data_IF_526244093213
#
_entry.id   IF_526244093213
#
_cell.length_a   1.000
_cell.length_b   1.000
_cell.length_c   1.000
_cell.angle_alpha   90.00
_cell.angle_beta   90.00
_cell.angle_gamma   90.00
#
_symmetry.space_group_name_H-M   'P 1'
#
loop_
_entity.id
_entity.type
_entity.pdbx_description
1 polymer ?
#
# COMPACT_ATOMS: atom_id res chain seq x y z
N UNK A 1 16.26 16.41 27.74
CA UNK A 1 15.62 15.27 27.36
C UNK A 1 17.16 14.42 26.83
N UNK A 2 17.66 15.15 26.09
CA UNK A 2 19.20 14.08 25.12
C UNK A 2 20.21 14.29 26.16
N UNK A 3 20.18 15.56 26.83
CA UNK A 3 21.18 15.80 28.28
C UNK A 3 20.94 14.82 29.27
N UNK A 4 19.49 13.80 29.15
CA UNK A 4 19.34 13.13 30.11
C UNK A 4 19.17 11.41 29.74
N UNK A 5 19.73 11.61 28.67
CA UNK A 5 19.59 10.04 27.87
C UNK A 5 18.78 9.45 26.75
N UNK A 6 17.72 10.57 27.07
CA UNK A 6 16.65 9.94 25.80
C UNK A 6 17.23 10.44 24.45
N UNK A 7 16.41 9.43 23.34
CA UNK A 7 17.07 10.04 21.50
C UNK A 7 16.00 10.92 21.49
N UNK A 8 15.61 12.26 21.82
CA UNK A 8 15.02 12.77 21.23
C UNK A 8 15.19 13.76 19.89
N UNK A 9 14.54 13.94 18.88
CA UNK A 9 14.55 14.48 17.83
C UNK A 9 13.46 15.47 17.43
N UNK A 10 13.55 16.65 17.19
CA UNK A 10 12.58 17.43 17.02
C UNK A 10 12.65 17.68 15.25
N UNK A 11 11.11 17.33 15.16
CA UNK A 11 10.90 16.88 13.43
C UNK A 11 10.09 17.78 13.13
N UNK A 12 9.83 18.85 13.45
CA UNK A 12 8.91 20.12 13.27
C UNK A 12 8.53 20.86 14.20
N UNK A 13 8.17 22.39 13.91
CA UNK A 13 7.67 23.88 14.86
C UNK A 13 6.02 23.28 14.53
N UNK A 14 5.51 22.71 13.64
CA UNK A 14 4.18 22.38 13.56
C UNK A 14 3.62 21.40 14.28
N UNK A 15 2.64 21.86 15.48
CA UNK A 15 2.01 20.65 16.18
C UNK A 15 1.17 19.81 15.18
N UNK A 16 1.04 18.29 15.67
CA UNK A 16 0.88 17.58 14.85
C UNK A 16 1.66 16.85 14.49
N UNK A 17 2.53 17.28 13.35
CA UNK A 17 3.29 16.86 12.29
C UNK A 17 4.08 15.32 12.79
N UNK A 18 4.51 15.18 13.98
CA UNK A 18 5.18 14.15 14.50
C UNK A 18 4.35 13.13 14.49
N UNK A 19 2.93 12.96 15.40
CA UNK A 19 2.07 12.16 15.89
C UNK A 19 1.35 11.55 14.32
N UNK A 20 1.05 13.00 13.69
CA UNK A 20 0.80 12.06 12.27
C UNK A 20 1.64 11.51 11.03
N UNK A 21 2.63 11.59 11.55
CA UNK A 21 4.24 10.74 10.81
C UNK A 21 3.67 9.28 11.46
N UNK A 22 3.80 9.28 12.56
CA UNK A 22 3.80 8.19 13.50
C UNK A 22 2.47 7.13 12.91
N UNK A 23 1.17 7.81 13.12
CA UNK A 23 0.08 7.23 11.97
C UNK A 23 -0.07 6.75 11.32
N UNK A 24 0.71 7.62 10.12
CA UNK A 24 0.62 7.17 9.20
C UNK A 24 1.71 6.21 8.34
N UNK A 25 2.99 6.06 9.38
CA UNK A 25 3.66 4.82 9.54
C UNK A 25 3.06 3.94 9.74
N UNK A 26 1.85 4.14 10.71
CA UNK A 26 1.66 2.86 11.03
C UNK A 26 0.48 1.79 9.91
N UNK A 27 -0.39 3.19 9.55
CA UNK A 27 -1.17 1.93 8.40
C UNK A 27 -0.27 1.25 7.62
N UNK A 28 1.25 1.32 6.90
CA UNK A 28 2.38 0.21 6.72
C UNK A 28 2.31 -0.61 7.53
N UNK A 29 2.81 -0.67 8.36
CA UNK A 29 3.48 -1.49 9.56
C UNK A 29 2.38 -2.06 9.94
N UNK A 30 0.84 -2.04 9.95
CA UNK A 30 -0.09 -3.07 10.65
C UNK A 30 -0.71 -3.34 9.19
N UNK A 31 -0.69 -2.62 8.32
CA UNK A 31 -1.23 -3.09 7.15
C UNK A 31 -0.64 -4.29 5.80
N UNK A 32 0.72 -4.33 6.28
CA UNK A 32 2.01 -5.79 5.96
C UNK A 32 1.54 -6.73 6.87
N UNK A 33 1.36 -6.64 7.97
CA UNK A 33 1.33 -7.44 9.45
C UNK A 33 -0.30 -8.20 8.78
N UNK A 34 -0.94 -7.36 8.82
CA UNK A 34 -2.67 -7.96 8.21
C UNK A 34 -2.65 -8.52 7.14
N UNK A 35 -2.10 -8.21 5.91
CA UNK A 35 -1.93 -8.83 4.29
C UNK A 35 -0.99 -10.05 4.91
N UNK A 36 -0.78 -10.53 6.03
CA UNK A 36 0.91 -11.40 6.21
C UNK A 36 0.01 -12.53 6.71
N UNK A 37 -1.09 -11.95 7.89
CA UNK A 37 -2.11 -12.95 8.46
C UNK A 37 -2.76 -13.61 7.48
N UNK A 38 -3.31 -13.18 6.55
CA UNK A 38 -4.98 -13.04 5.89
C UNK A 38 -3.85 -14.15 4.38
N UNK A 39 -2.72 -13.61 3.91
CA UNK A 39 -2.00 -14.59 2.97
C UNK A 39 -1.49 -16.03 3.43
N UNK A 40 -0.73 -15.96 4.46
CA UNK A 40 -0.48 -17.25 4.76
C UNK A 40 -1.27 -18.41 5.25
N UNK A 41 -2.32 -17.33 6.23
CA UNK A 41 -3.73 -17.96 6.76
C UNK A 41 -4.16 -18.75 5.41
N UNK A 42 -4.18 -18.24 4.01
CA UNK A 42 -4.83 -19.02 3.00
C UNK A 42 -3.92 -20.14 2.74
N UNK A 43 -2.48 -19.60 2.22
CA UNK A 43 -1.36 -20.42 1.73
C UNK A 43 -1.42 -21.84 2.86
N UNK A 44 -1.66 -21.79 3.87
CA UNK A 44 -1.61 -22.79 4.73
C UNK A 44 -2.74 -23.94 4.50
N UNK A 45 -3.80 -23.16 4.14
CA UNK A 45 -4.59 -24.08 3.80
C UNK A 45 -4.30 -24.74 2.63
N UNK A 46 -3.79 -24.42 1.80
CA UNK A 46 -3.62 -24.52 0.02
C UNK A 46 -2.32 -25.81 0.48
N UNK A 47 -1.59 -25.87 1.70
CA UNK A 47 -0.09 -26.11 2.09
C UNK A 47 0.68 -25.63 1.04
N UNK A 48 0.25 -24.53 0.92
CA UNK A 48 1.41 -23.52 -0.32
C UNK A 48 2.76 -22.84 0.58
N UNK A 49 2.25 -22.60 1.86
CA UNK A 49 3.06 -21.25 2.73
C UNK A 49 4.28 -21.57 2.53
N UNK A 50 5.40 -22.41 2.41
CA UNK A 50 6.43 -22.54 2.37
C UNK A 50 7.30 -21.83 0.74
N UNK A 51 6.29 -22.14 -0.26
CA UNK A 51 6.26 -21.56 -1.27
C UNK A 51 5.97 -20.05 -1.48
N UNK A 52 4.85 -19.82 -1.02
CA UNK A 52 4.74 -18.09 -0.58
C UNK A 52 5.66 -17.47 -0.35
N UNK A 53 5.98 -18.05 1.25
CA UNK A 53 7.31 -17.48 2.35
C UNK A 53 8.31 -17.16 0.86
N UNK A 54 9.06 -18.35 0.24
CA UNK A 54 10.15 -17.87 -0.65
C UNK A 54 9.56 -16.96 -1.81
N UNK A 55 8.89 -17.03 -2.52
CA UNK A 55 8.47 -15.70 -3.05
C UNK A 55 8.14 -14.26 -2.63
N UNK A 56 7.57 -14.16 -1.25
CA UNK A 56 7.52 -13.23 -0.18
C UNK A 56 9.03 -12.47 -0.50
N UNK A 57 9.63 -13.30 0.08
CA UNK A 57 11.01 -12.98 0.56
C UNK A 57 11.99 -12.42 -0.87
N UNK A 58 11.91 -13.07 -1.56
CA UNK A 58 12.41 -12.22 -3.02
C UNK A 58 11.73 -11.09 -3.12
N UNK A 59 10.60 -10.77 -3.24
CA UNK A 59 10.21 -9.67 -3.33
C UNK A 59 10.19 -8.57 -2.47
N UNK A 60 10.25 -8.83 -1.33
CA UNK A 60 10.49 -7.97 0.21
C UNK A 60 11.78 -7.28 -0.34
N UNK A 61 13.45 -8.43 -0.32
CA UNK A 61 14.46 -8.38 -1.18
C UNK A 61 14.73 -7.17 -2.19
N UNK A 62 14.13 -7.43 -2.91
CA UNK A 62 13.92 -6.24 -4.19
C UNK A 62 13.38 -5.15 -3.98
N UNK A 63 12.28 -5.19 -3.06
CA UNK A 63 11.71 -3.48 -2.66
C UNK A 63 12.73 -2.85 -1.81
N UNK A 64 13.28 -3.57 -0.83
CA UNK A 64 14.26 -2.94 0.21
C UNK A 64 15.62 -1.89 -0.44
N UNK A 65 15.93 -2.59 -2.05
CA UNK A 65 16.89 -2.03 -2.88
C UNK A 65 16.04 -1.35 -3.84
N UNK A 66 15.02 -0.60 -4.03
CA UNK A 66 14.65 0.23 -5.21
C UNK A 66 14.58 1.38 -4.56
N UNK A 67 15.04 2.38 -5.60
CA UNK A 67 15.31 3.68 -4.99
C UNK A 67 14.23 4.52 -5.14
N UNK A 68 12.66 4.00 -6.20
CA UNK A 68 11.57 5.06 -5.67
C UNK A 68 10.18 3.63 -5.73
N UNK A 69 10.75 2.85 -4.20
CA UNK A 69 8.97 1.91 -4.43
C UNK A 69 8.22 2.78 -4.16
N UNK A 70 7.86 3.95 -3.17
CA UNK A 70 6.53 4.77 -3.47
C UNK A 70 6.26 5.19 -4.66
N UNK A 71 7.06 5.50 -6.02
CA UNK A 71 6.67 5.91 -7.29
C UNK A 71 6.17 4.69 -7.65
N UNK A 72 6.94 4.03 -7.27
CA UNK A 72 6.59 2.42 -8.00
C UNK A 72 5.15 1.77 -8.19
N UNK A 73 5.38 1.56 -6.39
CA UNK A 73 3.81 1.09 -6.22
C UNK A 73 2.36 2.21 -6.43
N UNK A 74 2.31 3.34 -6.24
CA UNK A 74 1.49 4.03 -6.26
C UNK A 74 1.02 4.06 -8.18
N UNK A 75 1.98 4.14 -9.11
CA UNK A 75 1.91 4.06 -10.70
C UNK A 75 1.06 3.14 -10.89
N UNK A 76 1.23 2.01 -10.22
CA UNK A 76 1.06 0.27 -11.38
C UNK A 76 -0.56 0.48 -10.31
N UNK A 77 -1.10 1.07 -8.99
CA UNK A 77 -2.40 1.34 -9.05
C UNK A 77 -3.08 2.87 -10.00
N UNK A 78 -2.22 3.51 -10.06
CA UNK A 78 -3.26 4.96 -11.30
C UNK A 78 -2.77 4.32 -12.46
N UNK A 79 -1.97 3.23 -13.00
CA UNK A 79 -1.73 2.88 -14.58
C UNK A 79 -3.13 1.56 -14.38
N UNK A 80 -2.64 1.04 -13.94
CA UNK A 80 -3.64 -0.72 -13.87
C UNK A 80 -4.77 -1.20 -12.53
N UNK A 81 -5.32 0.14 -11.89
CA UNK A 81 -6.26 0.24 -10.55
C UNK A 81 -7.26 -0.96 -10.86
N UNK A 82 -7.77 -0.36 -11.91
CA UNK A 82 -8.80 -1.52 -12.06
C UNK A 82 -8.63 -3.12 -12.83
N UNK A 83 -7.74 -3.05 -13.86
CA UNK A 83 -7.06 -4.23 -13.33
C UNK A 83 -7.03 -5.16 -12.35
N UNK A 84 -6.25 -4.36 -11.65
CA UNK A 84 -5.57 -5.10 -10.16
C UNK A 84 -6.78 -5.39 -9.42
N UNK A 85 -7.44 -4.54 -9.36
CA UNK A 85 -8.72 -4.66 -8.52
C UNK A 85 -9.51 -6.04 -8.76
N UNK A 86 -9.81 -6.18 -10.51
CA UNK A 86 -10.01 -7.45 -10.48
C UNK A 86 -9.40 -8.89 -10.32
N UNK A 87 -8.18 -8.37 -10.16
CA UNK A 87 -7.67 -9.61 -9.88
C UNK A 87 -7.33 -10.09 -8.23
N UNK A 88 -7.69 -8.56 -7.53
CA UNK A 88 -7.77 -8.89 -6.26
C UNK A 88 -9.25 -9.28 -5.47
N UNK A 89 -10.06 -9.12 -6.46
CA UNK A 89 -11.58 -9.76 -6.06
C UNK A 89 -11.32 -11.77 -5.80
N UNK A 90 -10.58 -12.16 -7.44
CA UNK A 90 -10.30 -13.07 -8.01
C UNK A 90 -9.15 -14.03 -6.68
N UNK A 91 -8.17 -13.30 -5.85
CA UNK A 91 -7.43 -13.45 -4.62
C UNK A 91 -8.43 -13.38 -3.66
N UNK A 92 -9.63 -12.57 -3.55
CA UNK A 92 -10.47 -12.67 -2.80
C UNK A 92 -11.67 -13.77 -2.29
N UNK A 93 -11.87 -14.12 -3.75
CA UNK A 93 -12.60 -15.90 -3.88
C UNK A 93 -11.65 -17.09 -3.50
N UNK A 94 -10.30 -17.05 -3.55
CA UNK A 94 -9.36 -18.31 -3.40
C UNK A 94 -8.92 -17.83 -2.14
N UNK A 95 -9.13 -16.35 -1.82
CA UNK A 95 -8.93 -17.20 -0.10
C UNK A 95 -9.65 -17.39 0.79
N UNK A 96 -10.92 -17.10 0.40
CA UNK A 96 -12.57 -17.43 0.83
C UNK A 96 -12.25 -19.11 0.91
N UNK A 97 -12.44 -19.72 -0.44
CA UNK A 97 -12.13 -21.26 -0.65
C UNK A 97 -11.00 -22.00 0.20
N UNK A 98 -10.19 -21.70 0.37
CA UNK A 98 -9.50 -21.87 1.79
C UNK A 98 -9.71 -21.66 2.96
N UNK A 99 -11.03 -21.21 3.24
CA UNK A 99 -11.52 -21.37 4.47
C UNK A 99 -11.39 -19.82 5.41
N UNK A 100 -10.88 -18.87 4.62
CA UNK A 100 -9.98 -17.59 5.75
C UNK A 100 -11.19 -16.60 4.97
N UNK A 101 -11.48 -15.50 5.73
CA UNK A 101 -12.31 -14.28 5.18
C UNK A 101 -11.42 -13.53 4.79
N UNK A 102 -11.88 -12.98 3.27
CA UNK A 102 -10.33 -12.12 2.60
C UNK A 102 -10.93 -10.47 2.78
N UNK A 103 -10.42 -10.28 4.19
CA UNK A 103 -10.55 -9.14 5.00
C UNK A 103 -9.95 -7.95 4.08
N UNK A 104 -8.61 -8.18 3.97
CA UNK A 104 -7.48 -7.51 3.15
C UNK A 104 -7.64 -7.39 1.14
N UNK A 105 -7.75 -8.73 1.07
CA UNK A 105 -7.56 -9.05 -0.42
C UNK A 105 -9.03 -7.88 -1.09
N UNK A 106 -10.08 -7.94 -0.25
CA UNK A 106 -11.04 -7.23 -0.52
C UNK A 106 -11.22 -5.57 -0.12
N UNK A 107 -10.13 -5.31 0.64
CA UNK A 107 -10.23 -4.09 0.87
C UNK A 107 -9.25 -3.17 -0.43
N UNK A 108 -8.16 -4.31 -0.63
CA UNK A 108 -7.21 -3.99 -1.23
C UNK A 108 -8.12 -3.32 -3.05
N UNK A 109 -8.64 -4.38 -3.33
CA UNK A 109 -9.53 -4.17 -4.38
C UNK A 109 -10.41 -2.99 -4.70
N UNK A 110 -10.96 -2.76 -3.34
CA UNK A 110 -12.32 -1.41 -3.12
C UNK A 110 -11.19 -0.02 -3.19
N UNK A 111 -10.24 0.08 -2.68
CA UNK A 111 -8.71 0.95 -2.65
C UNK A 111 -8.20 0.81 -4.18
N UNK A 112 -8.43 0.16 -5.02
CA UNK A 112 -7.61 0.02 -6.23
C UNK A 112 -8.46 0.97 -7.12
N UNK A 113 -9.64 0.86 -6.87
CA UNK A 113 -11.19 0.73 -7.81
C UNK A 113 -11.33 2.07 -7.30
N UNK A 114 -11.77 2.47 -5.93
CA UNK A 114 -11.74 4.00 -6.12
C UNK A 114 -10.42 5.10 -6.02
N UNK A 115 -9.26 4.31 -6.17
CA UNK A 115 -8.35 5.41 -6.92
C UNK A 115 -8.44 6.00 -7.85
N UNK A 116 -8.72 5.13 -9.04
CA UNK A 116 -8.67 5.04 -10.46
C UNK A 116 -10.09 5.79 -10.83
N UNK A 117 -10.92 5.42 -9.69
CA UNK A 117 -12.20 6.68 -9.64
C UNK A 117 -12.08 7.71 -9.49
N UNK A 118 -11.41 8.37 -8.71
CA UNK A 118 -11.05 9.19 -8.02
C UNK A 118 -10.13 10.17 -9.33
N UNK A 119 -9.57 9.47 -9.70
CA UNK A 119 -8.84 9.76 -10.95
C UNK A 119 -9.62 10.37 -12.55
N UNK A 120 -10.79 9.06 -12.34
CA UNK A 120 -11.13 9.90 -13.65
C UNK A 120 -12.41 10.60 -13.23
N UNK A 121 -12.50 10.95 -11.80
CA UNK A 121 -13.27 12.13 -11.27
C UNK A 121 -12.92 13.75 -11.38
N UNK A 122 -11.18 13.64 -11.55
CA UNK A 122 -10.80 14.82 -11.60
C UNK A 122 -10.39 14.78 -13.24
N UNK A 123 -10.54 13.89 -14.26
CA UNK A 123 -10.26 14.03 -15.53
C UNK A 123 -8.34 13.88 -15.42
N UNK A 124 -7.62 12.83 -14.71
CA UNK A 124 -6.85 12.64 -14.46
C UNK A 124 -6.30 11.24 -15.64
N UNK A 125 -5.25 11.30 -16.58
CA UNK A 125 -5.20 10.39 -17.62
C UNK A 125 -3.87 10.00 -16.76
N UNK A 126 -3.49 9.23 -16.68
CA UNK A 126 -2.19 8.23 -16.06
C UNK A 126 -1.10 8.85 -17.69
N UNK A 127 -1.57 8.19 -18.64
CA UNK A 127 -0.61 8.94 -19.71
C UNK A 127 -0.15 10.49 -19.38
N UNK A 128 -0.90 11.32 -19.15
CA UNK A 128 -0.32 12.87 -18.99
C UNK A 128 0.72 12.87 -17.54
N UNK A 129 0.69 12.03 -16.74
CA UNK A 129 1.70 11.67 -15.32
C UNK A 129 3.10 11.65 -15.40
N UNK A 130 3.40 12.00 -16.60
CA UNK A 130 5.23 11.00 -17.18
C UNK A 130 5.87 12.74 -17.10
N UNK A 131 6.95 12.56 -16.60
CA UNK A 131 7.37 11.34 -15.50
C UNK A 131 6.67 11.17 -14.45
N UNK A 132 6.43 10.08 -13.78
CA UNK A 132 5.34 10.05 -12.49
C UNK A 132 6.03 10.84 -11.16
N UNK A 133 4.90 11.51 -10.49
CA UNK A 133 5.13 11.76 -9.57
C UNK A 133 3.91 11.55 -8.58
N UNK A 134 4.27 10.82 -7.51
CA UNK A 134 3.02 10.39 -6.71
C UNK A 134 2.69 11.49 -6.02
N UNK A 135 3.35 12.09 -5.55
CA UNK A 135 2.72 13.26 -4.30
C UNK A 135 2.48 14.54 -5.05
N UNK A 136 2.99 14.92 -6.65
CA UNK A 136 1.93 15.44 -7.18
C UNK A 136 0.09 15.04 -7.52
N UNK A 137 0.38 13.77 -8.14
CA UNK A 137 -0.83 12.95 -8.13
C UNK A 137 -1.68 12.91 -6.96
N UNK A 138 -1.19 12.56 -5.30
CA UNK A 138 -2.38 12.60 -4.51
C UNK A 138 -2.41 14.13 -4.20
N UNK A 139 -1.92 15.22 -4.27
CA UNK A 139 -1.84 16.36 -3.84
C UNK A 139 -3.16 17.22 -4.86
N UNK A 140 -3.58 17.03 -6.25
CA UNK A 140 -4.40 16.64 -7.24
C UNK A 140 -5.75 16.34 -6.82
N UNK A 141 -5.51 14.83 -6.40
CA UNK A 141 -6.65 14.49 -5.86
C UNK A 141 -7.11 14.69 -4.65
N UNK A 142 -6.27 15.28 -3.45
CA UNK A 142 -6.95 15.92 -2.58
C UNK A 142 -7.23 17.38 -2.60
N UNK A 143 -7.14 17.94 -3.71
CA UNK A 143 -7.39 19.79 -3.86
C UNK A 143 -6.54 20.31 -3.20
N UNK A 144 -5.49 19.74 -2.50
CA UNK A 144 -4.38 20.73 -2.09
C UNK A 144 -3.54 21.33 -3.21
N UNK A 145 -3.83 22.66 -2.56
CA UNK A 145 -2.52 23.63 -3.63
C UNK A 145 -1.51 23.61 -2.88
N UNK A 146 -0.47 23.25 -3.72
CA UNK A 146 1.07 23.59 -2.64
C UNK A 146 1.18 25.22 -2.63
#
# INVERSE_FOLDING_TARGET
MNALGFDARAVSTRVGVASAAKMCRSVMIKGIEALTVECLGAARAYGADALVLASLRETFDRSATMPDLPGYLVSRVAEHGRRRAAEMREVAETVREGGVEPEMSAACARLQDRFVDRMAEHDIDYQTLQPFDWANLLDRLDGRQR
#
